data_IF_692891940826
#
_entry.id   IF_692891940826
#
_cell.length_a   1.000
_cell.length_b   1.000
_cell.length_c   1.000
_cell.angle_alpha   90.00
_cell.angle_beta   90.00
_cell.angle_gamma   90.00
#
_symmetry.space_group_name_H-M   'P 1'
#
loop_
_entity.id
_entity.type
_entity.pdbx_description
1 polymer ?
#
# COMPACT_ATOMS: atom_id res chain seq x y z
N UNK A 1 -8.38 -5.14 30.00
CA UNK A 1 -7.39 -6.06 29.26
C UNK A 1 -7.91 -5.78 28.06
N UNK A 2 -6.77 -5.60 26.69
CA UNK A 2 -6.79 -5.17 25.32
C UNK A 2 -7.15 -6.89 24.94
N UNK A 3 -8.39 -7.20 24.88
CA UNK A 3 -8.91 -8.39 23.61
C UNK A 3 -7.66 -8.38 22.30
N UNK A 4 -7.30 -9.28 22.01
CA UNK A 4 -6.27 -9.39 20.59
C UNK A 4 -7.48 -9.43 19.54
N UNK A 5 -7.49 -8.42 18.89
CA UNK A 5 -8.33 -8.25 17.80
C UNK A 5 -8.44 -9.69 16.87
N UNK A 6 -9.33 -10.36 16.83
CA UNK A 6 -8.45 -11.94 16.15
C UNK A 6 -8.80 -11.47 14.49
N UNK A 7 -9.79 -10.54 14.40
CA UNK A 7 -9.33 -9.93 12.47
C UNK A 7 -7.87 -9.35 12.44
N UNK A 8 -7.14 -9.14 13.13
CA UNK A 8 -5.92 -8.40 12.89
C UNK A 8 -4.88 -9.60 12.80
N UNK A 9 -5.27 -10.43 13.89
CA UNK A 9 -4.43 -11.57 14.31
C UNK A 9 -4.13 -12.54 13.29
N UNK A 10 -5.35 -12.64 12.54
CA UNK A 10 -5.41 -13.64 11.35
C UNK A 10 -4.71 -12.93 10.41
N UNK A 11 -4.94 -11.60 10.11
CA UNK A 11 -4.14 -11.07 8.85
C UNK A 11 -2.76 -10.98 9.09
N UNK A 12 -2.51 -10.72 9.66
CA UNK A 12 -1.32 -10.66 10.52
C UNK A 12 -0.58 -12.14 9.98
N UNK A 13 -1.50 -13.36 10.33
CA UNK A 13 -0.48 -14.76 10.74
C UNK A 13 -0.53 -14.93 9.30
N UNK A 14 -1.56 -14.39 8.36
CA UNK A 14 -2.01 -15.40 6.90
C UNK A 14 -1.24 -14.01 6.10
N UNK A 15 -0.78 -13.07 6.39
CA UNK A 15 0.17 -12.32 5.01
C UNK A 15 1.73 -12.27 5.83
N UNK A 16 2.03 -12.83 7.20
CA UNK A 16 3.47 -12.50 7.38
C UNK A 16 4.66 -13.23 6.06
N UNK A 17 4.40 -14.49 5.67
CA UNK A 17 5.27 -15.10 4.65
C UNK A 17 5.10 -14.01 3.31
N UNK A 18 4.12 -13.79 3.01
CA UNK A 18 4.37 -12.62 2.10
C UNK A 18 4.81 -11.27 2.05
N UNK A 19 4.48 -11.05 3.43
CA UNK A 19 5.08 -9.57 3.90
C UNK A 19 6.88 -9.72 3.81
N UNK A 20 7.02 -10.63 4.72
CA UNK A 20 8.67 -10.73 4.71
C UNK A 20 9.15 -11.08 3.53
N UNK A 21 8.40 -11.56 2.61
CA UNK A 21 9.02 -11.68 1.01
C UNK A 21 9.45 -10.67 0.57
N UNK A 22 7.98 -9.94 0.36
CA UNK A 22 8.51 -8.99 -0.09
C UNK A 22 9.67 -7.17 0.67
N UNK A 23 9.57 -7.72 1.34
CA UNK A 23 10.41 -6.67 2.08
C UNK A 23 11.98 -7.18 1.70
N UNK A 24 11.87 -8.41 2.27
CA UNK A 24 13.31 -8.67 1.69
C UNK A 24 13.67 -8.49 -0.06
N UNK A 25 12.91 -8.37 -0.83
CA UNK A 25 12.95 -8.13 -2.29
C UNK A 25 13.24 -6.39 -2.39
N UNK A 26 13.07 -5.51 -1.67
CA UNK A 26 12.77 -4.48 -1.49
C UNK A 26 14.32 -4.22 -1.34
N UNK A 27 14.94 -2.66 -2.28
CA UNK A 27 16.26 -2.42 -2.03
C UNK A 27 16.57 -0.85 -0.97
N UNK A 28 15.67 -1.28 -0.03
CA UNK A 28 16.30 -0.08 1.28
C UNK A 28 16.84 -0.33 2.32
N UNK A 29 17.25 -1.76 2.57
CA UNK A 29 18.52 -1.89 3.50
C UNK A 29 19.82 -1.13 2.44
N UNK A 30 19.61 -1.34 1.19
CA UNK A 30 20.72 -1.18 0.42
C UNK A 30 21.43 -0.09 1.30
N UNK A 31 22.94 0.03 1.33
CA UNK A 31 23.78 1.36 0.77
C UNK A 31 23.73 2.20 0.18
N UNK A 32 23.73 2.91 -0.34
CA UNK A 32 23.55 3.81 -1.53
C UNK A 32 22.44 4.31 -1.60
N UNK A 33 21.27 3.84 -1.45
CA UNK A 33 19.63 4.26 -1.72
C UNK A 33 19.55 5.51 -1.78
N UNK A 34 18.87 5.92 -3.33
CA UNK A 34 19.51 7.08 -3.68
C UNK A 34 17.90 7.93 -4.56
N UNK A 35 17.70 8.76 -5.02
CA UNK A 35 17.12 9.55 -5.50
C UNK A 35 16.06 8.66 -6.70
N UNK A 36 16.69 8.03 -7.63
CA UNK A 36 16.88 7.29 -8.75
C UNK A 36 16.40 6.10 -8.17
N UNK A 37 16.43 5.30 -7.15
CA UNK A 37 15.89 4.04 -6.77
C UNK A 37 14.93 3.79 -6.11
N UNK A 38 14.27 5.77 -5.44
CA UNK A 38 13.15 5.81 -4.99
C UNK A 38 12.21 6.21 -6.00
N UNK A 39 12.82 6.59 -6.99
CA UNK A 39 11.54 6.70 -8.48
C UNK A 39 11.31 6.09 -9.19
N UNK A 40 11.93 5.21 -9.31
CA UNK A 40 11.66 3.60 -9.54
C UNK A 40 11.08 2.83 -8.65
N UNK A 41 11.02 2.83 -7.70
CA UNK A 41 10.31 2.02 -6.64
C UNK A 41 8.85 2.48 -6.45
N UNK A 42 8.77 3.92 -6.45
CA UNK A 42 7.24 4.58 -6.54
C UNK A 42 6.65 4.27 -7.98
N UNK A 43 7.15 4.05 -8.65
CA UNK A 43 6.97 3.91 -10.44
C UNK A 43 6.04 2.41 -10.25
N UNK A 44 6.74 1.36 -9.44
CA UNK A 44 6.44 0.40 -9.01
C UNK A 44 4.84 0.37 -8.09
N UNK A 45 5.22 0.93 -7.20
CA UNK A 45 4.20 1.18 -6.41
C UNK A 45 2.83 1.76 -7.01
N UNK A 46 3.28 2.80 -7.98
CA UNK A 46 2.04 3.39 -8.80
C UNK A 46 0.95 2.62 -9.51
N UNK A 47 2.13 1.49 -10.31
CA UNK A 47 1.49 0.52 -11.24
C UNK A 47 0.78 -0.82 -10.46
N UNK A 48 1.04 -1.09 -9.30
CA UNK A 48 0.13 -1.69 -8.26
C UNK A 48 -1.06 -1.71 -7.81
N UNK A 49 -0.72 0.06 -7.34
CA UNK A 49 -1.69 0.44 -6.16
C UNK A 49 -2.97 1.07 -7.26
N UNK A 50 -2.77 1.48 -8.27
CA UNK A 50 -3.76 2.30 -9.28
C UNK A 50 -4.89 0.77 -9.43
N UNK A 51 -4.99 -0.34 -9.52
CA UNK A 51 -6.00 -0.74 -9.94
C UNK A 51 -6.73 -0.60 -7.99
N UNK A 52 -6.02 -1.34 -6.93
CA UNK A 52 -6.88 -0.79 -5.91
C UNK A 52 -7.53 0.43 -5.55
N UNK A 53 -6.66 1.43 -5.73
CA UNK A 53 -7.45 2.63 -5.34
C UNK A 53 -8.83 2.94 -5.78
N UNK A 54 -9.03 2.35 -6.94
CA UNK A 54 -9.75 2.58 -8.26
C UNK A 54 -11.18 1.63 -7.50
N UNK A 55 -10.75 0.11 -6.73
CA UNK A 55 -12.02 -0.44 -6.44
C UNK A 55 -11.83 -0.14 -4.99
N UNK A 56 -11.26 0.72 -4.13
CA UNK A 56 -11.63 0.02 -2.89
C UNK A 56 -12.42 1.87 -2.58
N UNK A 57 -11.80 2.92 -3.24
CA UNK A 57 -12.29 3.66 -2.89
C UNK A 57 -13.37 4.22 -3.26
N UNK A 58 -14.32 3.67 -4.92
CA UNK A 58 -15.11 3.84 -5.40
C UNK A 58 -16.64 2.71 -4.23
N UNK A 59 -16.01 2.33 -3.57
CA UNK A 59 -17.15 1.00 -2.75
C UNK A 59 -17.44 1.91 -1.64
N UNK A 60 -18.89 1.43 -1.30
CA UNK A 60 -19.49 1.87 0.05
C UNK A 60 -18.30 1.29 1.27
N UNK A 61 -18.41 2.19 2.14
CA UNK A 61 -17.67 1.69 3.33
C UNK A 61 -18.22 2.26 4.88
N UNK A 62 -18.25 2.07 5.82
CA UNK A 62 -18.74 2.57 7.15
C UNK A 62 -18.55 3.71 7.04
N UNK A 63 -19.24 4.95 7.31
CA UNK A 63 -18.62 6.26 7.73
C UNK A 63 -17.53 6.46 8.77
N UNK A 64 -17.77 5.30 9.60
CA UNK A 64 -16.24 5.41 10.80
C UNK A 64 -15.23 5.57 10.25
N UNK A 65 -15.02 5.04 9.22
CA UNK A 65 -13.63 3.99 8.24
C UNK A 65 -12.77 5.88 7.90
N UNK A 66 -13.80 6.70 7.59
CA UNK A 66 -13.24 8.27 6.99
C UNK A 66 -12.75 8.20 5.99
N UNK A 67 -13.02 8.22 4.97
CA UNK A 67 -13.06 7.92 3.42
C UNK A 67 -11.77 8.94 3.13
N UNK A 68 -12.19 9.99 2.89
CA UNK A 68 -11.77 11.62 2.27
C UNK A 68 -10.32 11.13 2.30
N UNK A 69 -9.21 11.07 3.97
CA UNK A 69 -8.17 11.32 3.98
C UNK A 69 -7.53 10.00 3.24
N UNK A 70 -8.17 8.76 3.08
CA UNK A 70 -7.26 7.41 2.51
C UNK A 70 -7.30 7.63 0.81
N UNK A 71 -8.14 8.47 0.74
CA UNK A 71 -7.97 8.94 -1.02
C UNK A 71 -6.26 9.18 -1.67
N UNK A 72 -6.51 8.97 -2.80
CA UNK A 72 -4.92 9.97 -3.49
C UNK A 72 -3.98 9.31 -3.59
N UNK A 73 -3.23 8.20 -2.76
CA UNK A 73 -2.40 7.64 -2.57
C UNK A 73 -1.37 7.64 -3.89
N UNK A 74 -2.02 7.09 -5.01
CA UNK A 74 -1.92 6.88 -6.70
C UNK A 74 -1.18 8.67 -6.77
N UNK A 75 -2.45 9.50 -6.35
CA UNK A 75 -1.95 11.35 -6.70
C UNK A 75 -0.86 11.62 -6.39
N UNK A 76 -0.24 11.18 -4.64
CA UNK A 76 0.98 11.47 -4.33
C UNK A 76 2.26 10.61 -5.03
N UNK A 77 1.94 9.77 -5.19
CA UNK A 77 3.08 9.08 -5.99
C UNK A 77 3.59 9.66 -7.20
N UNK A 78 2.41 10.47 -8.15
CA UNK A 78 2.90 10.72 -9.04
C UNK A 78 3.22 12.54 -8.98
N UNK A 79 2.72 12.59 -7.93
CA UNK A 79 3.41 15.00 -7.35
C UNK A 79 5.12 13.98 -7.23
N UNK A 80 5.45 13.05 -6.68
CA UNK A 80 6.57 12.35 -6.61
C UNK A 80 7.46 12.00 -7.84
N UNK A 81 6.95 11.68 -8.82
CA UNK A 81 7.54 11.16 -10.13
C UNK A 81 7.51 12.33 -10.50
N UNK A 82 6.62 13.46 -10.58
CA UNK A 82 7.00 14.90 -11.48
C UNK A 82 7.86 15.47 -10.69
N UNK A 83 8.37 15.93 -9.46
CA UNK A 83 8.80 16.25 -8.58
C UNK A 83 10.56 15.82 -9.37
N UNK A 84 10.63 14.53 -9.60
CA UNK A 84 12.15 13.64 -9.97
C UNK A 84 11.98 13.88 -11.52
N UNK A 85 11.04 14.57 -12.08
CA UNK A 85 11.24 15.09 -13.42
C UNK A 85 10.62 14.64 -14.92
N UNK A 86 9.64 13.71 -13.97
CA UNK A 86 9.27 12.70 -14.92
C UNK A 86 8.19 13.53 -15.85
N UNK A 87 7.41 13.54 -17.00
CA UNK A 87 6.56 14.25 -17.69
C UNK A 87 4.91 13.95 -17.27
N UNK A 88 4.10 13.92 -17.66
CA UNK A 88 2.67 13.53 -18.23
C UNK A 88 2.72 12.50 -18.95
N UNK A 89 3.41 12.59 -19.78
CA UNK A 89 3.72 11.49 -21.01
C UNK A 89 4.45 10.33 -20.58
N UNK A 90 5.57 10.80 -19.50
CA UNK A 90 6.33 9.63 -19.04
C UNK A 90 5.36 8.94 -18.09
N UNK A 91 4.54 9.46 -16.94
CA UNK A 91 3.20 8.70 -16.63
C UNK A 91 2.44 8.09 -17.49
N UNK A 92 1.82 8.43 -18.46
CA UNK A 92 1.29 7.83 -19.09
C UNK A 92 1.64 6.75 -19.72
N UNK A 93 2.77 6.50 -19.92
CA UNK A 93 3.10 4.77 -19.96
C UNK A 93 2.87 3.91 -19.06
N UNK A 94 2.68 4.07 -17.80
CA UNK A 94 3.11 3.57 -16.34
C UNK A 94 2.00 2.28 -16.83
N UNK A 95 1.98 1.17 -16.60
CA UNK A 95 0.52 -0.29 -17.15
C UNK A 95 0.33 -0.03 -15.65
N UNK A 96 -1.08 -0.49 -15.60
CA UNK A 96 -1.79 -0.95 -14.10
C UNK A 96 -1.71 -2.83 -14.37
N UNK A 97 -1.29 -3.08 -13.33
CA UNK A 97 -0.77 -4.56 -13.06
C UNK A 97 -2.40 -4.89 -12.72
N UNK A 98 -2.19 -6.14 -13.93
CA UNK A 98 -3.41 -6.65 -13.58
C UNK A 98 -3.40 -7.90 -12.99
N UNK A 99 -3.36 -7.44 -12.06
CA UNK A 99 -3.78 -8.91 -10.47
C UNK A 99 -5.00 -8.82 -10.12
N UNK A 100 -5.83 -7.93 -9.58
CA UNK A 100 -7.05 -7.76 -9.22
C UNK A 100 -7.76 -8.88 -9.42
N UNK A 101 -8.32 -9.95 -9.13
CA UNK A 101 -9.18 -11.20 -9.18
C UNK A 101 -10.32 -10.36 -9.16
N UNK A 102 -10.97 -9.90 -10.13
CA UNK A 102 -12.38 -9.68 -9.77
C UNK A 102 -12.78 -8.23 -9.42
N UNK A 103 -14.12 -8.50 -9.29
CA UNK A 103 -15.26 -7.81 -7.97
C UNK A 103 -14.94 -7.82 -7.03
N UNK A 104 -14.37 -7.42 -5.57
CA UNK A 104 -14.00 -8.13 -4.71
C UNK A 104 -15.33 -8.09 -3.86
N UNK A 105 -15.86 -8.60 -3.26
CA UNK A 105 -17.18 -8.58 -2.14
C UNK A 105 -16.68 -7.76 -0.87
N UNK A 106 -17.38 -7.45 0.13
CA UNK A 106 -17.01 -6.83 1.40
C UNK A 106 -15.80 -6.83 1.97
N UNK A 107 -15.91 -8.28 2.43
CA UNK A 107 -14.74 -8.53 3.72
C UNK A 107 -13.37 -8.39 2.44
N UNK A 108 -13.29 -9.06 1.23
CA UNK A 108 -12.21 -9.06 0.28
C UNK A 108 -11.68 -7.35 0.21
N UNK A 109 -12.42 -6.76 -0.04
CA UNK A 109 -12.28 -4.69 0.23
C UNK A 109 -11.38 -4.49 1.47
N UNK A 110 -12.09 -5.58 2.40
CA UNK A 110 -10.96 -4.97 4.06
C UNK A 110 -9.51 -5.85 4.09
N UNK A 111 -9.30 -6.91 3.15
CA UNK A 111 -8.27 -7.14 3.19
C UNK A 111 -7.05 -6.59 2.45
N UNK A 112 -8.19 -5.87 1.18
CA UNK A 112 -7.22 -4.89 0.18
C UNK A 112 -6.71 -3.93 0.70
N UNK A 113 -7.88 -3.18 1.80
CA UNK A 113 -7.39 -2.01 2.36
C UNK A 113 -6.30 -2.37 3.39
N UNK A 114 -6.27 -3.36 4.32
CA UNK A 114 -5.52 -3.36 5.33
C UNK A 114 -3.93 -3.71 4.62
N UNK A 115 -3.76 -4.06 3.26
CA UNK A 115 -2.45 -3.78 2.58
C UNK A 115 -1.98 -2.55 2.44
N UNK A 116 -2.90 -1.70 1.50
CA UNK A 116 -3.19 -0.66 1.70
C UNK A 116 -2.57 0.76 2.60
N UNK A 117 -3.37 0.53 3.73
CA UNK A 117 -3.10 0.91 4.85
C UNK A 117 -2.06 1.04 5.50
N UNK A 118 -1.68 -0.57 5.51
CA UNK A 118 -0.49 -0.46 5.89
C UNK A 118 1.43 -0.41 5.11
N UNK A 119 0.76 -0.59 3.75
CA UNK A 119 1.69 0.34 3.01
C UNK A 119 2.14 1.68 3.13
N UNK A 120 1.15 2.76 4.13
CA UNK A 120 1.08 3.91 4.08
C UNK A 120 2.33 4.30 5.25
N UNK A 121 1.80 3.05 6.47
CA UNK A 121 2.70 3.02 7.74
C UNK A 121 4.26 2.46 7.10
N UNK A 122 4.34 1.62 6.37
CA UNK A 122 5.79 1.02 6.00
C UNK A 122 6.27 2.47 5.50
N UNK A 123 5.76 3.16 4.25
CA UNK A 123 5.82 4.48 3.86
C UNK A 123 6.60 5.52 4.85
N UNK A 124 5.92 5.62 5.74
CA UNK A 124 6.28 6.77 7.31
C UNK A 124 7.59 6.47 7.75
N UNK A 125 7.47 5.08 7.78
CA UNK A 125 8.78 4.55 8.40
C UNK A 125 10.06 4.60 7.48
N UNK A 126 9.85 4.74 6.39
CA UNK A 126 10.98 4.64 4.92
C UNK A 126 11.52 6.35 5.17
N UNK A 127 10.43 7.11 5.33
CA UNK A 127 10.59 8.59 5.43
C UNK A 127 10.83 9.24 6.76
N UNK A 128 11.36 8.64 7.56
CA UNK A 128 11.81 9.23 8.86
C UNK A 128 13.13 8.53 9.03
N UNK A 129 13.36 7.44 7.72
CA UNK A 129 15.00 7.05 7.92
C UNK A 129 15.62 7.65 6.96
N UNK A 130 15.05 7.67 5.35
CA UNK A 130 15.36 7.83 4.41
C UNK A 130 15.32 10.03 3.82
N UNK A 131 14.68 10.60 4.29
CA UNK A 131 14.48 11.72 3.93
C UNK A 131 15.20 12.75 3.69
N UNK A 132 16.19 12.94 4.40
CA UNK A 132 17.40 13.76 4.54
C UNK A 132 18.48 13.29 3.50
N UNK A 133 18.46 11.94 3.03
CA UNK A 133 19.26 11.79 2.24
C UNK A 133 18.70 11.78 0.47
N UNK A 134 17.76 12.26 0.06
CA UNK A 134 17.03 12.32 -0.38
C UNK A 134 16.48 14.11 -0.68
N UNK A 135 16.91 14.74 0.42
CA UNK A 135 16.71 16.27 -0.95
C UNK A 135 16.97 16.13 -1.75
N UNK A 136 16.33 17.58 -2.90
CA UNK A 136 15.15 18.02 -2.09
C UNK A 136 13.92 17.60 -2.93
N UNK A 137 13.96 16.17 -2.73
CA UNK A 137 12.48 15.37 -3.34
C UNK A 137 11.69 15.65 -2.51
N UNK A 138 10.44 15.88 -2.56
CA UNK A 138 9.61 15.77 -1.49
C UNK A 138 8.64 15.00 -1.33
N UNK A 139 8.72 13.56 -1.52
CA UNK A 139 8.41 12.22 -0.67
C UNK A 139 7.30 12.18 -0.14
N UNK A 140 6.38 12.76 -1.07
CA UNK A 140 4.61 12.77 -0.81
C UNK A 140 4.21 11.90 -0.55
N UNK A 141 4.22 10.68 -0.77
CA UNK A 141 4.08 9.26 -0.92
C UNK A 141 4.54 8.86 0.91
N UNK A 142 5.92 8.89 0.76
CA UNK A 142 6.45 8.38 2.03
C UNK A 142 5.71 9.31 3.44
N UNK A 143 5.39 10.85 3.22
CA UNK A 143 4.83 11.71 3.90
C UNK A 143 3.46 11.00 4.63
N UNK A 144 2.89 9.82 4.24
CA UNK A 144 1.98 9.14 4.10
C UNK A 144 0.38 10.42 4.84
N UNK A 145 0.08 10.22 5.74
CA UNK A 145 -0.81 11.49 6.36
C UNK A 145 -0.26 12.02 7.39
N UNK A 146 1.23 12.33 7.12
CA UNK A 146 1.66 12.75 8.34
C UNK A 146 1.80 12.21 9.83
N UNK A 147 1.33 13.13 10.74
CA UNK A 147 1.50 12.78 11.77
C UNK A 147 -0.07 11.82 12.33
N UNK A 148 -1.60 12.17 11.32
CA UNK A 148 -2.36 11.68 11.48
C UNK A 148 -1.99 10.20 11.13
N UNK A 149 -0.86 9.37 10.41
CA UNK A 149 -0.47 7.83 10.03
C UNK A 149 -0.93 7.14 11.00
N UNK A 150 -0.49 7.36 12.74
CA UNK A 150 -0.71 6.32 13.61
C UNK A 150 -2.19 6.06 14.09
N UNK A 151 -3.20 7.31 14.33
CA UNK A 151 -4.43 7.87 14.62
C UNK A 151 -5.19 6.94 13.33
N UNK A 152 -4.76 6.96 11.94
CA UNK A 152 -5.80 6.40 11.28
C UNK A 152 -6.02 5.36 10.63
N UNK A 153 -4.47 4.58 10.95
CA UNK A 153 -4.50 3.01 10.99
C UNK A 153 -4.92 2.19 12.37
N UNK A 154 -5.12 3.29 13.45
CA UNK A 154 -5.55 2.33 14.92
C UNK A 154 -7.45 2.57 14.23
N UNK A 155 -7.49 3.96 13.85
CA UNK A 155 -9.06 3.99 12.99
C UNK A 155 -9.64 3.00 12.10
N UNK A 156 -8.61 2.52 11.38
CA UNK A 156 -8.99 1.44 10.57
C UNK A 156 -9.10 0.00 11.31
N UNK A 157 -8.49 0.18 11.91
CA UNK A 157 -7.89 -1.46 12.55
C UNK A 157 -8.98 -1.52 13.38
N UNK A 158 -10.09 -0.76 14.16
CA UNK A 158 -11.18 -0.73 14.14
C UNK A 158 -12.51 -0.90 14.21
N UNK A 159 -12.42 -0.56 12.70
CA UNK A 159 -13.73 -0.28 11.58
C UNK A 159 -13.52 -1.92 11.43
N UNK A 160 -12.40 -2.34 10.59
CA UNK A 160 -12.07 -3.60 10.38
C UNK A 160 -12.37 -4.78 11.05
N UNK A 161 -12.37 -4.92 12.53
CA UNK A 161 -12.83 -5.44 13.56
C UNK A 161 -14.27 -5.81 13.69
N UNK A 162 -14.94 -4.60 13.36
CA UNK A 162 -16.42 -4.75 13.66
C UNK A 162 -17.04 -5.42 11.67
N UNK A 163 -15.92 -4.90 10.86
CA UNK A 163 -16.33 -5.40 9.75
C UNK A 163 -16.43 -7.13 9.25
N UNK A 164 -15.29 -7.64 10.05
CA UNK A 164 -14.93 -9.15 9.73
C UNK A 164 -15.45 -10.38 10.90
N UNK A 165 -16.43 -9.97 11.33
CA UNK A 165 -17.34 -11.06 12.82
C UNK A 165 -17.14 -12.38 12.49
N UNK A 166 -17.19 -12.82 11.32
CA UNK A 166 -17.02 -14.40 11.16
C UNK A 166 -15.68 -14.81 10.93
N UNK A 167 -15.09 -16.12 11.18
CA UNK A 167 -14.04 -16.97 10.66
C UNK A 167 -14.21 -16.76 9.08
N UNK A 168 -14.67 -17.05 7.94
CA UNK A 168 -15.25 -17.21 6.84
C UNK A 168 -14.98 -15.56 5.80
N UNK A 169 -15.61 -14.26 7.06
CA UNK A 169 -15.07 -13.08 6.63
C UNK A 169 -13.69 -12.79 6.76
N UNK A 170 -12.94 -13.34 7.61
CA UNK A 170 -11.55 -12.85 7.87
C UNK A 170 -10.64 -14.14 7.11
N UNK A 171 -11.32 -15.05 7.01
CA UNK A 171 -10.19 -15.93 5.97
C UNK A 171 -10.44 -15.54 4.58
N UNK A 172 -11.36 -14.74 3.92
CA UNK A 172 -11.55 -14.03 2.89
C UNK A 172 -11.01 -12.73 3.14
N UNK A 173 -10.64 -11.79 3.65
CA UNK A 173 -10.05 -10.79 3.76
C UNK A 173 -8.37 -11.34 3.64
N UNK A 174 -7.62 -12.25 4.88
CA UNK A 174 -6.46 -12.83 4.58
C UNK A 174 -6.36 -13.38 3.57
N UNK A 175 -7.03 -13.60 3.00
CA UNK A 175 -6.77 -14.45 1.07
C UNK A 175 -6.24 -13.44 0.17
N UNK A 176 -7.17 -12.28 0.18
CA UNK A 176 -6.80 -11.51 -0.83
C UNK A 176 -5.99 -9.99 -0.22
N UNK A 177 -5.57 -10.27 1.15
CA UNK A 177 -4.25 -9.27 1.11
C UNK A 177 -3.50 -10.14 1.14
N UNK A 178 -3.08 -11.71 1.21
CA UNK A 178 -1.95 -12.07 0.94
C UNK A 178 -1.67 -12.32 -0.80
N UNK A 179 -2.55 -12.09 -1.75
CA UNK A 179 -2.78 -12.00 -2.56
C UNK A 179 -2.38 -10.67 -3.24
N UNK A 180 -2.64 -9.71 -2.48
CA UNK A 180 -2.11 -7.92 -2.66
C UNK A 180 -0.39 -8.17 -2.48
N UNK A 181 -0.26 -8.19 -1.69
CA UNK A 181 1.19 -8.75 -1.37
C UNK A 181 2.07 -9.68 -2.51
N UNK A 182 1.38 -10.52 -2.76
CA UNK A 182 2.53 -11.59 -3.61
C UNK A 182 1.99 -10.70 -4.98
N UNK A 183 0.78 -10.42 -5.71
CA UNK A 183 0.94 -9.52 -6.75
C UNK A 183 2.06 -8.24 -6.66
N UNK A 184 2.43 -7.79 -5.73
CA UNK A 184 3.07 -6.26 -5.76
C UNK A 184 4.60 -7.06 -5.88
N UNK A 185 5.05 -8.28 -4.75
CA UNK A 185 6.24 -9.12 -4.94
C UNK A 185 6.62 -9.36 -6.06
N UNK A 186 5.47 -9.52 -7.29
CA UNK A 186 5.88 -10.62 -8.48
C UNK A 186 6.28 -9.34 -9.45
N UNK A 187 5.46 -8.30 -8.96
CA UNK A 187 5.91 -6.65 -10.02
C UNK A 187 6.78 -6.42 -9.74
N UNK A 188 7.73 -6.37 -8.34
CA UNK A 188 9.00 -5.98 -7.88
C UNK A 188 10.12 -6.43 -8.54
N UNK A 189 9.81 -7.95 -8.64
CA UNK A 189 10.70 -9.00 -8.95
C UNK A 189 11.03 -9.38 -10.54
N UNK A 190 10.11 -8.48 -11.49
CA UNK A 190 10.06 -8.52 -12.76
C UNK A 190 10.55 -7.47 -13.22
N UNK A 191 11.83 -8.13 -14.68
CA UNK A 191 12.58 -6.76 -15.23
C UNK A 191 11.99 -5.76 -15.35
N UNK A 192 12.59 -4.14 -15.39
CA UNK A 192 11.97 -3.34 -16.21
C UNK A 192 11.60 -3.47 -17.43
N UNK A 193 10.79 -3.48 -17.84
CA UNK A 193 10.66 -3.69 -19.47
C UNK A 193 11.12 -2.37 -20.09
N UNK A 194 12.16 -2.90 -20.91
CA UNK A 194 12.82 -1.87 -22.05
C UNK A 194 13.88 -0.77 -21.56
N UNK A 195 14.86 -0.90 -21.22
CA UNK A 195 15.88 0.62 -21.87
C UNK A 195 16.13 0.29 -22.74
#
# INVERSE_FOLDING_TARGET
MSTASPALARLRAGTQASHAALEAALPFAQAGFSAPHYLRHVARVHCWLRPLEAVLWQADWPAALMLAPRRDKVRWIEADLMAGGWTAADLATLKAVDWLPGSPGPAARFGLAYVAEGATLGARHLYRRHAAALTPLPLRWWQAYGEATAPLWKNFLTVLEDALPSEADRAEATRWAAAAFDAFRLHVAAPAEGS
#
